data_IF_502895819887
#
_entry.id   IF_502895819887
#
_cell.length_a   1.000
_cell.length_b   1.000
_cell.length_c   1.000
_cell.angle_alpha   90.00
_cell.angle_beta   90.00
_cell.angle_gamma   90.00
#
_symmetry.space_group_name_H-M   'P 1'
#
loop_
_entity.id
_entity.type
_entity.pdbx_description
1 polymer ?
#
# COMPACT_ATOMS: atom_id res chain seq x y z
N UNK A 1 -16.26 2.99 -14.77
CA UNK A 1 -15.04 3.40 -14.28
C UNK A 1 -14.45 4.28 -13.52
N UNK A 2 -15.04 5.21 -13.80
CA UNK A 2 -15.04 6.92 -12.98
C UNK A 2 -15.64 6.30 -11.52
N UNK A 3 -16.75 5.93 -11.49
CA UNK A 3 -17.19 5.24 -9.86
C UNK A 3 -16.51 4.43 -8.87
N UNK A 4 -15.79 3.76 -9.39
CA UNK A 4 -14.83 3.21 -8.61
C UNK A 4 -13.36 3.87 -8.46
N UNK A 5 -12.94 4.43 -9.38
CA UNK A 5 -11.79 5.03 -8.94
C UNK A 5 -12.10 6.57 -7.97
N UNK A 6 -13.27 7.28 -7.93
CA UNK A 6 -13.14 7.63 -6.88
C UNK A 6 -13.63 7.67 -5.56
N UNK A 7 -14.49 6.49 -5.71
CA UNK A 7 -14.77 5.50 -4.59
C UNK A 7 -13.16 5.09 -3.58
N UNK A 8 -12.29 4.93 -4.19
CA UNK A 8 -10.81 4.38 -4.46
C UNK A 8 -10.21 5.51 -3.18
N UNK A 9 -10.74 6.54 -4.12
CA UNK A 9 -9.34 7.80 -3.89
C UNK A 9 -10.52 8.29 -2.49
N UNK A 10 -11.61 8.19 -1.91
CA UNK A 10 -12.37 9.13 -0.93
C UNK A 10 -11.68 7.78 0.19
N UNK A 11 -11.60 6.31 -0.58
CA UNK A 11 -11.22 5.52 0.84
C UNK A 11 -9.79 5.65 1.13
N UNK A 12 -9.06 6.17 -0.05
CA UNK A 12 -7.45 6.20 0.43
C UNK A 12 -7.51 7.58 1.07
N UNK A 13 -8.30 8.71 1.30
CA UNK A 13 -7.68 9.57 1.33
C UNK A 13 -8.45 9.90 3.34
N UNK A 14 -9.16 8.54 3.38
CA UNK A 14 -9.43 8.22 5.03
C UNK A 14 -8.45 6.95 5.45
N UNK A 15 -7.45 6.55 5.03
CA UNK A 15 -6.40 6.05 5.25
C UNK A 15 -6.91 4.46 5.03
N UNK A 16 -8.18 3.71 4.22
CA UNK A 16 -8.81 2.37 3.90
C UNK A 16 -8.32 2.41 2.27
N UNK A 17 -8.79 1.33 2.42
CA UNK A 17 -8.87 0.70 0.57
C UNK A 17 -7.77 -0.23 0.48
N UNK A 18 -8.00 -0.66 -1.20
CA UNK A 18 -6.74 -1.74 -1.11
C UNK A 18 -5.93 -1.10 -1.73
N UNK A 19 -5.50 0.00 -2.01
CA UNK A 19 -4.49 0.82 -2.35
C UNK A 19 -3.94 1.08 -1.03
N UNK A 20 -4.40 1.67 0.39
CA UNK A 20 -3.54 1.42 1.75
C UNK A 20 -3.42 0.21 1.74
N UNK A 21 -3.90 -1.07 2.06
CA UNK A 21 -3.47 -2.48 2.32
C UNK A 21 -1.98 -2.80 1.32
N UNK A 22 -2.34 -2.44 0.38
CA UNK A 22 -0.94 -2.75 -1.04
C UNK A 22 0.43 -2.25 -0.55
N UNK A 23 -0.37 -0.56 0.26
CA UNK A 23 1.47 -0.16 0.75
C UNK A 23 2.06 -0.56 1.79
N UNK A 24 0.91 -1.16 3.16
CA UNK A 24 1.70 -1.84 4.19
C UNK A 24 1.74 -3.11 3.70
N UNK A 25 1.30 -3.89 2.91
CA UNK A 25 1.76 -5.01 2.74
C UNK A 25 3.33 -4.50 2.23
N UNK A 26 3.40 -3.67 0.92
CA UNK A 26 4.81 -3.45 0.81
C UNK A 26 5.62 -3.53 1.97
N UNK A 27 5.39 -2.38 2.83
CA UNK A 27 5.96 -2.02 3.48
C UNK A 27 6.51 -3.05 4.71
N UNK A 28 5.87 -3.98 5.27
CA UNK A 28 5.55 -4.79 6.05
C UNK A 28 7.10 -6.17 5.55
N UNK A 29 6.88 -6.10 4.10
CA UNK A 29 7.33 -7.10 3.36
C UNK A 29 8.76 -6.33 3.33
N UNK A 30 9.13 -4.96 3.02
CA UNK A 30 10.02 -4.53 3.29
C UNK A 30 11.19 -4.74 4.28
N UNK A 31 10.16 -4.10 5.49
CA UNK A 31 10.97 -4.19 6.88
C UNK A 31 11.29 -5.88 7.45
N UNK A 32 10.64 -6.89 6.91
CA UNK A 32 10.84 -8.01 7.34
C UNK A 32 12.54 -8.79 6.18
N UNK A 33 12.58 -8.03 4.96
CA UNK A 33 14.10 -8.05 4.13
C UNK A 33 14.57 -7.39 4.29
N UNK A 34 14.79 -6.30 5.06
CA UNK A 34 15.77 -5.36 5.92
C UNK A 34 17.49 -5.82 6.12
N UNK A 35 17.41 -6.98 6.79
CA UNK A 35 18.52 -8.11 6.62
C UNK A 35 19.24 -7.59 5.59
N UNK A 36 18.34 -8.21 4.21
CA UNK A 36 18.96 -8.23 3.08
C UNK A 36 19.37 -7.06 2.34
N UNK A 37 18.73 -6.10 2.77
CA UNK A 37 19.42 -4.42 2.28
C UNK A 37 20.67 -4.12 1.62
N UNK A 38 21.42 -4.70 2.08
CA UNK A 38 22.82 -4.84 1.70
C UNK A 38 23.48 -5.61 0.53
N UNK A 39 22.27 -6.73 0.06
CA UNK A 39 22.40 -7.74 -0.95
C UNK A 39 22.45 -6.94 -2.18
N UNK A 40 22.71 -5.84 -3.39
CA UNK A 40 22.62 -4.96 -4.06
C UNK A 40 22.24 -6.13 -5.51
#
# INVERSE_FOLDING_TARGET
>A
MAFKLSSELVDAAKGSGDAIRKKEDTHSMAEANRAFAHFR
#
